data_IF_147092467534
#
_entry.id   IF_147092467534
#
_cell.length_a   1.000
_cell.length_b   1.000
_cell.length_c   1.000
_cell.angle_alpha   90.00
_cell.angle_beta   90.00
_cell.angle_gamma   90.00
#
_symmetry.space_group_name_H-M   'P 1'
#
loop_
_entity.id
_entity.type
_entity.pdbx_description
1 polymer ?
#
# COMPACT_ATOMS: atom_id res chain seq x y z
N UNK A 1 -22.59 41.77 9.29
CA UNK A 1 -22.45 40.91 7.61
C UNK A 1 -21.30 40.18 7.55
N UNK A 2 -21.35 38.77 7.56
CA UNK A 2 -20.15 38.10 7.34
C UNK A 2 -19.51 38.67 6.25
N UNK A 3 -18.26 38.64 6.37
CA UNK A 3 -16.94 39.42 5.57
C UNK A 3 -16.31 38.26 5.05
N UNK A 4 -16.36 37.15 5.70
CA UNK A 4 -15.42 36.20 5.19
C UNK A 4 -16.81 35.02 4.82
N UNK A 5 -16.20 33.56 4.18
CA UNK A 5 -17.09 32.36 4.31
C UNK A 5 -16.63 30.94 3.02
N UNK A 6 -16.82 29.99 3.48
CA UNK A 6 -16.49 29.19 2.99
C UNK A 6 -16.69 28.19 1.74
N UNK A 7 -16.09 28.00 0.79
CA UNK A 7 -16.89 26.96 -0.01
C UNK A 7 -16.17 25.55 -0.32
N UNK A 8 -17.11 24.71 -0.67
CA UNK A 8 -17.16 23.55 -0.38
C UNK A 8 -17.25 22.99 -1.78
N UNK A 9 -16.04 22.96 -2.76
CA UNK A 9 -16.39 22.19 -4.15
C UNK A 9 -16.30 21.10 -4.88
N UNK A 10 -16.84 19.61 -4.67
CA UNK A 10 -16.67 18.54 -4.48
C UNK A 10 -17.07 18.18 -5.92
N UNK A 11 -15.77 18.00 -6.81
CA UNK A 11 -15.03 17.29 -8.30
C UNK A 11 -17.17 16.69 -8.96
N UNK A 12 -17.57 16.12 -8.05
CA UNK A 12 -18.36 15.41 -8.53
C UNK A 12 -19.66 16.05 -8.56
N UNK A 13 -19.97 16.90 -8.31
CA UNK A 13 -21.39 17.73 -7.35
C UNK A 13 -22.11 17.84 -8.65
N UNK A 14 -21.40 18.35 -10.00
CA UNK A 14 -22.19 19.08 -11.22
C UNK A 14 -21.80 18.03 -12.68
N UNK A 15 -21.71 17.21 -12.59
CA UNK A 15 -21.07 15.65 -13.57
C UNK A 15 -22.67 15.86 -14.63
N UNK A 16 -23.36 16.29 -14.00
CA UNK A 16 -24.97 16.48 -14.77
C UNK A 16 -24.70 17.52 -15.92
N UNK A 17 -23.95 18.71 -15.19
CA UNK A 17 -23.82 20.23 -16.16
C UNK A 17 -22.78 20.01 -17.24
N UNK A 18 -21.42 19.32 -15.94
CA UNK A 18 -20.40 19.34 -16.97
C UNK A 18 -20.00 18.23 -16.92
N UNK A 19 -20.34 17.26 -18.17
CA UNK A 19 -19.98 16.01 -18.42
C UNK A 19 -18.34 15.43 -18.58
N UNK A 20 -17.31 16.43 -18.95
CA UNK A 20 -16.28 16.17 -18.78
C UNK A 20 -14.91 16.72 -17.81
N UNK A 21 -16.01 16.70 -16.48
CA UNK A 21 -15.26 17.04 -15.05
C UNK A 21 -14.18 16.13 -14.85
N UNK A 22 -13.78 15.94 -14.36
CA UNK A 22 -12.31 14.92 -13.87
C UNK A 22 -11.88 15.04 -12.29
N UNK A 23 -10.85 14.02 -11.55
CA UNK A 23 -11.02 14.37 -10.70
C UNK A 23 -10.15 15.38 -10.17
N UNK A 24 -9.13 16.31 -11.14
CA UNK A 24 -8.11 16.59 -11.14
C UNK A 24 -8.04 18.09 -11.95
N UNK A 25 -9.41 17.91 -13.21
CA UNK A 25 -10.13 19.38 -13.45
C UNK A 25 -11.16 19.38 -13.49
N UNK A 26 -12.01 20.30 -12.78
CA UNK A 26 -13.59 20.10 -12.70
C UNK A 26 -14.38 21.65 -12.57
N UNK A 27 -15.23 22.04 -12.93
CA UNK A 27 -16.09 22.77 -12.50
C UNK A 27 -17.29 22.47 -11.60
N UNK A 28 -17.50 23.19 -10.22
CA UNK A 28 -19.18 23.00 -10.07
C UNK A 28 -19.61 24.21 -9.96
N UNK A 29 -21.32 24.11 -10.36
CA UNK A 29 -22.44 24.59 -10.69
C UNK A 29 -22.94 25.17 -8.94
N UNK A 30 -22.49 26.51 -8.47
CA UNK A 30 -23.40 27.02 -7.52
C UNK A 30 -24.55 26.81 -7.20
N UNK A 31 -25.80 26.89 -6.14
CA UNK A 31 -26.57 27.07 -5.64
C UNK A 31 -27.21 28.31 -5.95
N UNK A 32 -26.64 29.12 -5.82
CA UNK A 32 -26.96 30.21 -5.38
C UNK A 32 -25.58 31.10 -6.58
N UNK A 33 -25.66 32.42 -7.50
CA UNK A 33 -25.00 33.62 -7.60
C UNK A 33 -24.16 33.78 -6.43
N UNK A 34 -22.97 34.39 -6.17
CA UNK A 34 -22.28 34.58 -5.09
C UNK A 34 -21.79 36.35 -5.88
N UNK A 35 -22.48 37.32 -4.76
CA UNK A 35 -21.94 38.80 -5.40
C UNK A 35 -20.67 38.95 -4.30
N UNK A 36 -19.87 39.54 -4.71
CA UNK A 36 -18.34 39.92 -4.15
C UNK A 36 -18.05 41.49 -4.34
N UNK A 37 -18.78 42.30 -4.04
CA UNK A 37 -18.65 44.01 -3.93
C UNK A 37 -17.42 44.07 -3.68
N UNK A 38 -16.33 45.01 -4.34
CA UNK A 38 -15.60 45.67 -3.94
C UNK A 38 -14.20 44.47 -4.45
N UNK A 39 -13.32 44.99 -3.98
CA UNK A 39 -11.69 44.06 -3.83
C UNK A 39 -12.29 42.66 -3.09
N UNK A 40 -11.38 41.70 -3.73
CA UNK A 40 -11.82 40.66 -2.89
C UNK A 40 -10.71 39.68 -2.98
N UNK A 41 -10.67 38.83 -1.92
CA UNK A 41 -9.59 37.73 -2.03
C UNK A 41 -10.18 36.39 -1.61
N UNK A 42 -9.21 35.32 -2.11
CA UNK A 42 -9.83 33.93 -2.50
C UNK A 42 -8.51 32.89 -2.25
N UNK A 43 -8.53 32.20 -1.47
CA UNK A 43 -7.79 31.56 -0.97
C UNK A 43 -7.80 29.44 -0.96
N UNK A 44 -7.03 28.99 -1.40
CA UNK A 44 -7.40 27.70 -1.10
C UNK A 44 -7.32 27.44 0.40
N UNK A 45 -8.21 26.46 1.01
CA UNK A 45 -8.31 26.56 2.60
C UNK A 45 -7.64 25.20 3.00
N UNK A 46 -8.66 24.21 2.15
CA UNK A 46 -8.55 22.58 1.97
C UNK A 46 -8.32 21.62 0.93
N UNK A 47 -8.36 20.76 0.65
CA UNK A 47 -7.90 19.84 -0.81
C UNK A 47 -7.89 18.38 -0.21
N UNK A 48 -9.27 17.92 -0.68
CA UNK A 48 -9.29 16.61 -0.16
C UNK A 48 -9.32 15.41 -1.74
N UNK A 49 -7.80 14.59 -2.12
CA UNK A 49 -7.97 13.91 -2.73
C UNK A 49 -8.31 12.15 -2.62
N UNK A 50 -8.92 11.67 -2.16
CA UNK A 50 -9.22 10.18 -1.80
C UNK A 50 -8.54 9.17 -3.13
N UNK A 51 -7.61 8.98 -2.43
CA UNK A 51 -6.91 7.99 -3.41
C UNK A 51 -6.44 6.85 -2.76
N UNK A 52 -6.96 5.61 -3.51
CA UNK A 52 -6.65 4.20 -3.19
C UNK A 52 -5.07 4.13 -3.87
N UNK A 53 -3.67 3.92 -2.74
CA UNK A 53 -2.79 3.75 -3.10
C UNK A 53 -2.69 2.55 -3.12
N UNK A 54 -2.43 1.64 -4.80
CA UNK A 54 -2.39 0.12 -3.91
C UNK A 54 -0.78 -0.53 -3.55
N UNK A 55 -0.74 -1.28 -2.59
CA UNK A 55 -0.04 -1.46 -1.92
C UNK A 55 1.38 -2.03 -2.81
N UNK A 56 1.16 -2.95 -3.72
CA UNK A 56 2.11 -3.17 -4.73
C UNK A 56 1.59 -2.73 -6.27
N UNK A 57 2.83 -2.87 -6.95
CA UNK A 57 2.44 -2.11 -8.66
C UNK A 57 1.43 -3.60 -9.33
N UNK A 58 0.38 -2.28 -10.16
CA UNK A 58 -0.56 -3.69 -10.65
C UNK A 58 0.16 -4.37 -11.64
N UNK A 59 -0.05 -5.39 -11.41
CA UNK A 59 0.30 -6.13 -13.39
C UNK A 59 1.91 -6.90 -12.88
N UNK A 60 1.95 -6.63 -12.04
CA UNK A 60 3.36 -7.83 -11.56
C UNK A 60 2.66 -8.50 -10.41
N UNK A 61 3.35 -10.04 -10.80
CA UNK A 61 2.92 -11.31 -10.05
C UNK A 61 4.07 -10.96 -8.67
N UNK A 62 3.35 -10.75 -7.20
CA UNK A 62 4.14 -10.35 -6.07
C UNK A 62 4.99 -11.76 -5.57
N UNK A 63 5.66 -11.98 -5.54
CA UNK A 63 6.22 -13.47 -5.37
C UNK A 63 7.26 -13.39 -4.43
N UNK A 64 7.11 -14.53 -3.40
CA UNK A 64 9.25 -14.74 -2.95
C UNK A 64 8.91 -16.56 -3.10
N UNK A 65 10.38 -16.70 -3.03
CA UNK A 65 10.69 -18.28 -2.76
C UNK A 65 11.35 -18.73 -1.85
N UNK A 66 11.13 -19.97 -1.94
CA UNK A 66 11.52 -20.53 -0.63
C UNK A 66 12.24 -21.89 -1.06
N UNK A 67 13.18 -22.56 -0.72
CA UNK A 67 13.77 -24.53 -0.37
C UNK A 67 13.66 -24.29 0.61
N UNK A 68 13.57 -26.19 0.88
CA UNK A 68 13.74 -26.99 2.36
C UNK A 68 14.88 -27.65 1.37
N UNK A 69 15.72 -28.15 2.18
CA UNK A 69 17.09 -28.77 1.82
C UNK A 69 17.58 -28.48 0.71
N UNK A 70 18.46 -29.46 -0.10
CA UNK A 70 18.37 -29.64 -1.10
C UNK A 70 17.74 -29.45 -2.56
N UNK A 71 16.26 -29.36 -2.03
CA UNK A 71 15.33 -29.01 -3.03
C UNK A 71 15.44 -27.92 -3.86
N UNK A 72 14.97 -27.62 -5.31
CA UNK A 72 14.84 -26.51 -5.91
C UNK A 72 13.99 -25.37 -5.28
N UNK A 73 14.43 -24.32 -5.68
CA UNK A 73 13.12 -22.90 -5.03
C UNK A 73 11.78 -23.11 -5.23
N UNK A 74 11.08 -23.14 -4.75
CA UNK A 74 9.62 -22.75 -4.84
C UNK A 74 9.10 -21.69 -5.19
N UNK A 75 8.44 -21.05 -5.82
CA UNK A 75 8.10 -19.66 -6.31
C UNK A 75 6.34 -19.58 -5.19
N UNK A 76 6.06 -18.88 -4.51
CA UNK A 76 4.90 -18.45 -3.98
C UNK A 76 4.15 -17.01 -4.33
N UNK A 77 3.42 -17.63 -4.90
CA UNK A 77 2.41 -16.53 -6.19
C UNK A 77 1.48 -15.79 -4.43
N UNK A 78 1.78 -14.44 -4.41
CA UNK A 78 0.15 -13.66 -3.67
C UNK A 78 -0.77 -13.95 -4.19
N UNK A 79 -1.82 -14.10 -4.17
CA UNK A 79 -3.15 -14.37 -4.43
C UNK A 79 -4.08 -12.51 -4.60
N UNK A 80 -3.74 -12.01 -3.91
CA UNK A 80 -4.31 -10.43 -3.58
C UNK A 80 -3.41 -9.68 -4.13
N UNK A 81 -3.49 -8.70 -4.78
CA UNK A 81 -2.48 -7.62 -5.06
C UNK A 81 -2.57 -6.45 -3.93
N UNK A 82 -3.78 -6.12 -3.18
CA UNK A 82 -3.88 -5.26 -2.39
C UNK A 82 -3.92 -5.51 -0.70
N UNK A 83 -3.45 -5.11 -0.20
CA UNK A 83 -3.44 -5.02 1.61
C UNK A 83 -3.37 -3.95 1.90
N UNK A 84 -4.37 -3.91 3.00
CA UNK A 84 -4.72 -2.99 3.69
C UNK A 84 -3.91 -2.17 4.93
N UNK A 85 -2.99 -3.49 5.31
CA UNK A 85 -2.32 -3.36 6.40
C UNK A 85 -0.97 -4.42 5.98
N UNK A 86 0.43 -4.42 7.05
CA UNK A 86 1.26 -5.60 7.66
C UNK A 86 0.90 -6.58 8.04
N UNK A 87 0.06 -6.77 8.58
CA UNK A 87 -0.69 -7.56 8.87
C UNK A 87 -1.37 -8.97 8.10
N UNK A 88 -2.37 -8.04 7.50
CA UNK A 88 -3.26 -8.34 6.19
C UNK A 88 -2.08 -9.26 4.98
N UNK A 89 -0.83 -8.70 4.91
CA UNK A 89 0.04 -9.14 4.13
C UNK A 89 0.75 -10.32 4.89
N UNK A 90 1.34 -10.23 6.29
CA UNK A 90 1.48 -11.47 6.08
C UNK A 90 0.94 -12.23 6.42
N UNK A 91 -0.47 -12.46 6.68
CA UNK A 91 -1.25 -13.26 7.18
C UNK A 91 -1.51 -13.77 5.14
N UNK A 92 -1.45 -13.32 4.38
CA UNK A 92 -1.65 -13.93 2.77
C UNK A 92 -0.30 -14.20 2.66
N UNK A 93 0.82 -13.84 2.80
CA UNK A 93 2.02 -14.84 3.08
C UNK A 93 2.09 -16.52 3.40
N UNK A 94 1.89 -16.20 4.82
CA UNK A 94 1.16 -17.48 5.14
C UNK A 94 0.05 -18.57 4.67
N UNK A 95 -0.77 -18.02 3.92
CA UNK A 95 -1.66 -18.59 3.55
C UNK A 95 -1.34 -18.93 2.10
N UNK A 96 -0.21 -18.82 1.56
CA UNK A 96 0.11 -18.72 0.12
C UNK A 96 1.17 -20.30 0.30
N UNK A 97 1.60 -20.54 1.43
CA UNK A 97 2.65 -21.66 1.43
C UNK A 97 1.64 -23.07 2.03
N UNK A 98 1.94 -23.73 1.14
CA UNK A 98 1.31 -25.49 1.73
C UNK A 98 0.91 -25.27 3.52
N UNK A 99 0.27 -26.10 4.32
CA UNK A 99 0.26 -26.47 5.34
C UNK A 99 1.77 -27.00 6.10
N UNK A 100 2.37 -27.86 5.16
CA UNK A 100 3.45 -28.47 6.01
C UNK A 100 4.43 -27.02 5.61
N UNK A 101 4.50 -25.96 4.68
CA UNK A 101 5.81 -25.40 4.67
C UNK A 101 5.49 -24.14 5.67
N UNK A 102 4.12 -24.15 6.04
CA UNK A 102 3.79 -23.23 7.36
C UNK A 102 4.19 -23.89 8.57
N UNK A 103 4.88 -24.91 8.68
CA UNK A 103 5.43 -25.02 10.19
C UNK A 103 7.17 -25.10 10.15
N UNK A 104 7.73 -24.82 8.65
CA UNK A 104 9.07 -24.15 8.42
C UNK A 104 9.24 -23.19 8.53
N UNK A 105 8.05 -22.11 7.90
CA UNK A 105 8.58 -20.92 7.38
C UNK A 105 7.15 -19.67 8.18
N UNK A 106 7.69 -19.23 8.41
CA UNK A 106 6.09 -18.33 9.42
C UNK A 106 6.66 -16.60 9.51
N UNK A 107 5.65 -15.74 8.58
CA UNK A 107 5.72 -14.69 8.81
C UNK A 107 4.76 -13.62 9.76
N UNK A 108 5.74 -12.75 10.54
CA UNK A 108 4.57 -12.14 11.59
C UNK A 108 5.18 -11.05 11.88
N UNK A 109 4.24 -9.94 11.86
CA UNK A 109 4.58 -8.34 12.30
C UNK A 109 4.23 -7.97 13.91
N UNK A 110 5.47 -7.58 14.22
CA UNK A 110 5.70 -7.07 15.57
C UNK A 110 4.77 -5.30 15.25
N UNK A 111 3.81 -4.53 15.77
CA UNK A 111 3.61 -3.47 16.19
C UNK A 111 4.36 -1.98 16.87
N UNK A 112 5.12 -2.78 17.36
CA UNK A 112 5.67 -2.00 18.73
C UNK A 112 6.69 -1.56 17.72
N UNK A 113 7.74 -2.54 17.14
CA UNK A 113 9.03 -2.11 16.02
C UNK A 113 8.29 -1.82 14.79
N UNK A 114 7.25 -2.07 14.71
CA UNK A 114 6.92 -1.97 13.11
C UNK A 114 7.84 -3.20 12.04
N UNK A 115 8.71 -3.56 12.88
CA UNK A 115 9.10 -4.78 11.94
C UNK A 115 8.44 -6.48 11.73
N UNK A 116 8.82 -6.80 10.47
CA UNK A 116 8.21 -8.13 9.63
C UNK A 116 9.56 -9.00 10.71
N UNK A 117 9.12 -10.13 11.58
CA UNK A 117 9.95 -11.17 11.56
C UNK A 117 9.70 -12.49 10.66
N UNK A 118 10.57 -12.97 10.18
CA UNK A 118 10.45 -14.29 9.55
C UNK A 118 11.35 -15.50 10.25
N UNK A 119 10.25 -16.33 10.63
CA UNK A 119 10.95 -17.77 11.33
C UNK A 119 11.24 -18.83 10.55
N UNK A 120 12.05 -19.07 10.15
CA UNK A 120 12.59 -20.06 9.58
C UNK A 120 13.49 -21.30 10.14
N UNK A 121 12.61 -22.13 10.34
CA UNK A 121 13.22 -23.60 10.72
C UNK A 121 14.46 -24.23 10.00
N UNK A 122 15.25 -24.86 10.60
CA UNK A 122 16.79 -25.80 9.94
C UNK A 122 16.41 -26.32 8.22
N UNK A 123 17.49 -26.48 7.89
CA UNK A 123 17.37 -26.71 6.55
C UNK A 123 16.43 -25.73 5.46
N UNK A 124 15.72 -24.45 5.77
CA UNK A 124 14.94 -24.11 5.06
C UNK A 124 15.74 -22.46 4.52
N UNK A 125 15.78 -22.07 3.27
CA UNK A 125 15.99 -20.68 3.01
C UNK A 125 14.65 -20.32 2.21
N UNK A 126 14.41 -18.92 3.09
CA UNK A 126 13.55 -17.96 1.78
C UNK A 126 14.13 -16.62 1.48
N UNK A 127 14.08 -16.53 0.15
CA UNK A 127 14.06 -15.59 -1.05
C UNK A 127 13.39 -14.63 -1.11
N UNK A 128 13.20 -12.81 -0.87
CA UNK A 128 12.61 -11.84 -1.21
C UNK A 128 12.87 -11.75 -2.48
N UNK A 129 12.22 -10.77 -3.01
CA UNK A 129 12.47 -10.38 -4.99
C UNK A 129 11.68 -9.42 -4.56
N UNK A 130 12.31 -8.44 -5.64
CA UNK A 130 11.42 -6.84 -6.13
C UNK A 130 10.74 -6.25 -4.81
N UNK A 131 9.59 -5.21 -4.96
CA UNK A 131 8.85 -4.58 -3.83
C UNK A 131 8.61 -5.31 -3.24
N UNK A 132 8.36 -6.21 -2.97
CA UNK A 132 8.15 -7.25 -1.69
C UNK A 132 8.74 -7.21 -0.48
N UNK A 133 9.67 -7.31 -1.01
CA UNK A 133 11.35 -6.93 0.15
C UNK A 133 11.36 -5.78 1.23
N UNK A 134 11.13 -4.82 -0.18
CA UNK A 134 11.01 -3.59 0.49
C UNK A 134 9.66 -2.90 1.20
N UNK A 135 8.86 -3.30 1.18
CA UNK A 135 7.48 -3.35 1.96
C UNK A 135 7.68 -4.06 3.09
N UNK A 136 8.59 -5.39 3.47
CA UNK A 136 8.34 -5.86 4.23
C UNK A 136 9.68 -5.38 5.13
N UNK A 137 10.44 -4.67 4.61
CA UNK A 137 11.36 -3.52 5.30
C UNK A 137 12.45 -4.89 5.02
N UNK A 138 13.05 -5.15 4.47
CA UNK A 138 14.14 -5.67 3.62
C UNK A 138 14.81 -4.89 2.45
N UNK A 139 16.35 -5.78 2.24
CA UNK A 139 17.07 -5.32 0.57
C UNK A 139 15.95 -5.86 0.33
N UNK A 140 16.12 -5.47 -1.56
CA UNK A 140 16.13 -6.40 -1.92
C UNK A 140 17.10 -7.70 -2.19
N UNK A 141 16.63 -8.90 -2.95
CA UNK A 141 17.72 -10.11 -2.96
C UNK A 141 17.77 -11.11 -1.58
N UNK A 142 17.15 -10.55 -0.47
CA UNK A 142 17.45 -11.09 1.22
C UNK A 142 17.64 -12.54 1.18
N UNK A 143 18.27 -13.09 1.33
CA UNK A 143 18.23 -14.38 1.93
C UNK A 143 18.13 -14.38 3.02
N UNK A 144 17.38 -15.55 3.75
CA UNK A 144 16.92 -15.69 5.34
C UNK A 144 16.94 -16.98 5.97
N UNK A 145 17.81 -17.78 6.52
CA UNK A 145 17.67 -19.16 6.69
C UNK A 145 17.59 -19.54 8.17
N UNK A 146 17.78 -18.23 9.25
CA UNK A 146 16.96 -18.29 9.96
C UNK A 146 16.07 -17.38 10.29
N UNK A 147 15.88 -17.29 12.23
CA UNK A 147 14.72 -15.94 12.68
C UNK A 147 15.27 -14.90 12.25
N UNK A 148 14.94 -14.31 11.63
CA UNK A 148 15.55 -12.65 11.42
C UNK A 148 13.84 -11.51 11.72
N UNK A 149 14.27 -10.72 12.14
CA UNK A 149 13.53 -9.28 11.80
C UNK A 149 14.18 -8.41 10.95
N UNK A 150 12.80 -7.43 10.39
CA UNK A 150 13.58 -6.98 9.07
C UNK A 150 14.53 -5.42 9.54
N UNK A 151 15.12 -5.43 8.93
CA UNK A 151 16.60 -4.31 9.35
C UNK A 151 15.83 -2.88 9.46
N UNK A 152 14.91 -2.86 8.52
CA UNK A 152 13.47 -1.61 8.40
C UNK A 152 12.40 -1.98 8.90
N UNK A 153 11.82 -0.49 9.49
CA UNK A 153 10.48 -1.14 9.68
C UNK A 153 9.94 -1.15 8.50
N UNK A 154 8.83 -2.27 7.75
CA UNK A 154 7.63 -2.76 7.13
C UNK A 154 6.64 -1.61 6.46
N UNK A 155 6.80 -0.71 5.72
CA UNK A 155 5.89 0.14 5.16
C UNK A 155 4.80 -0.55 4.26
N UNK A 156 3.57 -0.33 4.16
CA UNK A 156 2.44 -0.63 3.19
C UNK A 156 3.05 -0.19 1.97
N UNK A 157 3.45 1.09 2.08
CA UNK A 157 3.92 2.18 0.78
C UNK A 157 5.08 1.95 -0.14
N UNK A 158 6.07 0.97 0.86
CA UNK A 158 6.96 1.26 0.94
C UNK A 158 7.67 0.57 -0.70
N UNK A 159 6.52 0.27 -1.69
CA UNK A 159 7.12 -0.71 -3.02
C UNK A 159 7.09 0.71 -3.99
N UNK A 160 6.69 1.89 -3.57
CA UNK A 160 6.47 2.57 -4.46
C UNK A 160 7.96 3.71 -4.91
N UNK A 161 8.88 3.27 -4.12
CA UNK A 161 10.13 4.11 -3.83
C UNK A 161 11.49 3.48 -5.17
N UNK A 162 11.20 2.43 -5.44
CA UNK A 162 12.05 1.59 -6.17
C UNK A 162 11.68 1.79 -7.95
#
# INVERSE_FOLDING_TARGET
>A
MATQFYLTLPSNSSMAYFQNNTVANFRVKLAETIVLPGQWEVALTELHYPHTWSTLKRGVQQTFLYKIGSNPYQTVVLKETQYSSIEQLTKALNAGMSKETQTKVKFSYNRSDRKVLVDVKHDTTVWFTGELATVLGFDQDTLIEKKTSSPYPADINGGFSS
#
